data_IF_880800933455
#
_entry.id   IF_880800933455
#
_cell.length_a   1.000
_cell.length_b   1.000
_cell.length_c   1.000
_cell.angle_alpha   90.00
_cell.angle_beta   90.00
_cell.angle_gamma   90.00
#
_symmetry.space_group_name_H-M   'P 1'
#
loop_
_entity.id
_entity.type
_entity.pdbx_description
1 polymer ?
#
# COMPACT_ATOMS: atom_id res chain seq x y z
N UNK A 1 -13.35 11.53 11.54
CA UNK A 1 -13.98 10.33 12.58
C UNK A 1 -13.58 8.71 11.41
N UNK A 2 -12.24 8.40 12.30
CA UNK A 2 -11.66 7.35 11.47
C UNK A 2 -11.01 6.56 13.13
N UNK A 3 -11.31 7.01 14.06
CA UNK A 3 -10.20 5.86 14.93
C UNK A 3 -10.91 5.15 15.66
N UNK A 4 -12.22 5.19 15.98
CA UNK A 4 -12.39 3.94 16.64
C UNK A 4 -12.64 2.24 16.12
N UNK A 5 -12.45 2.42 14.82
CA UNK A 5 -12.91 0.86 14.17
C UNK A 5 -11.15 0.31 14.01
N UNK A 6 -10.06 0.69 14.88
CA UNK A 6 -9.26 -0.24 14.50
C UNK A 6 -8.72 -1.03 15.79
N UNK A 7 -9.41 -0.17 16.85
CA UNK A 7 -9.36 -0.75 18.31
C UNK A 7 -9.27 -2.47 18.28
N UNK A 8 -11.34 -2.63 18.26
CA UNK A 8 -11.64 -3.87 18.19
C UNK A 8 -10.72 -5.06 17.25
N UNK A 9 -10.26 -4.58 16.24
CA UNK A 9 -9.61 -6.13 15.18
C UNK A 9 -8.17 -5.89 15.22
N UNK A 10 -7.69 -4.88 16.97
CA UNK A 10 -6.19 -5.22 17.54
C UNK A 10 -6.53 -6.17 18.43
N UNK A 11 -7.80 -6.60 19.17
CA UNK A 11 -7.78 -7.02 20.29
C UNK A 11 -8.15 -9.00 19.76
N UNK A 12 -8.93 -8.93 19.05
CA UNK A 12 -9.41 -10.39 18.35
C UNK A 12 -7.82 -10.78 17.43
N UNK A 13 -7.09 -10.39 16.77
CA UNK A 13 -5.61 -10.53 16.73
C UNK A 13 -5.11 -10.78 17.92
N UNK A 14 -4.93 -10.35 18.87
CA UNK A 14 -4.38 -10.61 19.94
C UNK A 14 -4.06 -12.22 20.92
N UNK A 15 -6.01 -12.07 21.00
CA UNK A 15 -6.28 -13.89 21.52
C UNK A 15 -5.96 -14.67 20.92
N UNK A 16 -5.57 -14.74 19.67
CA UNK A 16 -5.08 -15.85 18.59
C UNK A 16 -3.69 -16.16 18.83
N UNK A 17 -2.76 -15.02 18.94
CA UNK A 17 -0.97 -15.26 19.12
C UNK A 17 -1.32 -15.95 20.61
N UNK A 18 -2.10 -15.78 21.58
CA UNK A 18 -1.62 -16.44 23.12
C UNK A 18 -1.80 -17.90 23.15
N UNK A 19 -2.20 -18.33 21.95
CA UNK A 19 -2.87 -19.83 22.13
C UNK A 19 -2.23 -20.86 21.38
N UNK A 20 -1.08 -19.94 20.42
CA UNK A 20 0.27 -20.37 19.77
C UNK A 20 0.67 -21.67 20.56
N UNK A 21 0.59 -22.97 19.74
CA UNK A 21 1.45 -24.41 20.40
C UNK A 21 2.58 -24.21 20.65
N UNK A 22 3.74 -23.03 20.30
CA UNK A 22 4.88 -23.62 20.51
C UNK A 22 5.08 -23.03 21.88
N UNK A 23 4.40 -22.15 22.82
CA UNK A 23 4.91 -21.47 24.30
C UNK A 23 4.57 -22.37 24.55
N UNK A 24 3.59 -23.68 24.74
CA UNK A 24 3.09 -24.53 25.63
C UNK A 24 4.56 -25.59 26.04
N UNK A 25 5.50 -26.13 24.83
CA UNK A 25 6.51 -26.90 25.56
C UNK A 25 7.34 -26.59 26.31
N UNK A 26 7.40 -27.64 26.85
CA UNK A 26 8.61 -27.45 28.02
C UNK A 26 8.27 -27.13 29.82
N UNK A 27 6.63 -26.13 29.39
CA UNK A 27 6.61 -26.16 31.02
C UNK A 27 6.05 -27.17 31.63
N UNK A 28 6.33 -26.63 33.02
CA UNK A 28 5.40 -28.26 33.77
C UNK A 28 4.26 -27.98 34.15
N UNK A 29 3.33 -28.46 35.11
CA UNK A 29 1.99 -28.62 35.13
C UNK A 29 1.45 -27.21 36.09
N UNK A 30 2.19 -26.88 36.69
CA UNK A 30 2.24 -25.47 37.47
C UNK A 30 2.12 -24.41 36.74
N UNK A 31 3.78 -24.32 36.20
CA UNK A 31 3.59 -23.44 35.16
C UNK A 31 2.18 -23.09 34.02
N UNK A 32 2.08 -24.26 33.30
CA UNK A 32 0.87 -24.15 32.72
C UNK A 32 -0.05 -23.55 33.23
N UNK A 33 -0.88 -23.96 34.54
CA UNK A 33 -2.21 -23.49 35.10
C UNK A 33 -2.03 -21.96 35.14
N UNK A 34 -0.78 -22.25 35.87
CA UNK A 34 -0.33 -20.13 36.17
C UNK A 34 -0.21 -19.77 34.68
N UNK A 35 0.31 -19.90 33.74
CA UNK A 35 -0.13 -19.13 32.41
C UNK A 35 -1.67 -19.12 31.40
N UNK A 36 -1.95 -20.68 31.76
CA UNK A 36 -3.35 -20.56 31.91
C UNK A 36 -4.41 -19.27 32.72
N UNK A 37 -4.18 -19.64 33.98
CA UNK A 37 -4.75 -18.17 34.96
C UNK A 37 -4.72 -16.67 34.20
N UNK A 38 -3.55 -16.67 33.81
CA UNK A 38 -2.83 -15.44 33.41
C UNK A 38 -3.61 -15.11 32.19
N UNK A 39 -4.20 -16.15 30.91
CA UNK A 39 -5.05 -15.66 30.07
C UNK A 39 -6.29 -15.34 30.64
N UNK A 40 -6.93 -16.23 31.10
CA UNK A 40 -7.95 -15.88 31.42
C UNK A 40 -8.24 -14.36 32.08
N UNK A 41 -7.28 -13.94 32.85
CA UNK A 41 -7.51 -12.76 33.49
C UNK A 41 -7.53 -11.74 32.67
N UNK A 42 -6.38 -11.82 31.61
CA UNK A 42 -6.17 -10.91 30.26
C UNK A 42 -7.48 -10.83 29.43
N UNK A 43 -8.24 -12.02 28.92
CA UNK A 43 -9.28 -12.31 28.09
C UNK A 43 -10.81 -11.30 29.14
N UNK A 44 -10.57 -11.55 30.22
CA UNK A 44 -11.66 -10.53 31.02
C UNK A 44 -11.58 -9.18 30.85
N UNK A 45 -10.20 -8.61 31.29
CA UNK A 45 -10.06 -7.11 31.14
C UNK A 45 -10.34 -6.75 29.27
N UNK A 46 -9.86 -7.63 28.48
CA UNK A 46 -9.97 -7.07 27.12
C UNK A 46 -11.74 -7.18 26.70
N UNK A 47 -12.27 -7.90 27.30
CA UNK A 47 -13.65 -8.01 27.15
C UNK A 47 -14.65 -6.84 28.14
N UNK A 48 -14.32 -6.69 29.48
CA UNK A 48 -14.28 -5.21 29.46
C UNK A 48 -14.27 -3.89 29.22
N UNK A 49 -12.69 -3.71 28.13
CA UNK A 49 -12.33 -2.61 27.71
C UNK A 49 -12.62 -2.64 26.14
N UNK A 50 -13.28 -3.93 25.52
CA UNK A 50 -14.55 -4.05 24.02
C UNK A 50 -15.53 -3.31 24.51
N UNK A 51 -16.42 -3.38 25.74
CA UNK A 51 -18.07 -3.54 26.34
C UNK A 51 -17.22 -1.49 26.70
N UNK A 52 -16.71 -1.00 27.30
CA UNK A 52 -16.31 -0.02 27.41
C UNK A 52 -16.42 0.83 25.99
N UNK A 53 -15.83 0.31 24.98
CA UNK A 53 -15.70 1.22 23.93
C UNK A 53 -16.93 1.13 23.33
N UNK A 54 -17.85 0.13 23.37
CA UNK A 54 -19.22 -0.20 22.38
C UNK A 54 -20.02 0.57 23.44
N UNK A 55 -19.89 0.93 24.72
CA UNK A 55 -20.37 1.69 25.46
C UNK A 55 -20.60 3.32 24.92
N UNK A 56 -19.18 3.63 24.43
CA UNK A 56 -18.92 4.69 24.07
C UNK A 56 -19.43 5.15 22.55
N UNK A 57 -19.08 4.56 21.96
CA UNK A 57 -20.12 4.54 20.33
C UNK A 57 -21.18 4.73 20.30
N UNK A 58 -21.93 3.90 21.39
CA UNK A 58 -23.49 4.31 21.02
C UNK A 58 -24.12 5.95 21.50
N UNK A 59 -22.82 6.20 22.39
CA UNK A 59 -23.12 7.67 23.09
C UNK A 59 -23.40 8.56 22.37
N UNK A 60 -21.92 8.44 21.19
CA UNK A 60 -21.36 9.60 19.98
C UNK A 60 -22.55 9.21 18.88
N UNK A 61 -23.52 8.60 18.69
CA UNK A 61 -24.28 7.91 17.54
C UNK A 61 -25.57 8.67 18.00
N UNK A 62 -25.91 8.65 19.46
CA UNK A 62 -27.23 9.00 19.74
C UNK A 62 -27.00 11.38 19.55
N UNK A 63 -25.60 11.51 19.87
CA UNK A 63 -25.14 12.83 20.12
C UNK A 63 -25.32 13.05 18.70
N UNK A 64 -25.17 12.88 17.27
CA UNK A 64 -24.99 13.26 16.12
C UNK A 64 -26.41 13.11 15.64
N UNK A 65 -26.88 12.24 16.19
CA UNK A 65 -28.89 12.18 15.84
C UNK A 65 -29.62 13.19 16.33
N UNK A 66 -29.09 13.89 17.70
CA UNK A 66 -29.76 14.98 18.13
C UNK A 66 -28.97 16.47 16.77
N UNK A 67 -28.43 16.49 16.50
CA UNK A 67 -27.43 17.30 15.81
C UNK A 67 -27.91 17.42 14.64
N UNK A 68 -29.20 16.73 13.87
CA UNK A 68 -29.32 16.38 12.41
C UNK A 68 -30.76 16.78 11.95
N UNK A 69 -31.62 18.03 12.76
CA UNK A 69 -32.71 18.33 12.29
C UNK A 69 -32.78 20.16 13.17
N UNK A 70 -33.69 20.94 12.03
CA UNK A 70 -33.30 20.97 10.55
C UNK A 70 -32.96 22.31 9.66
N UNK A 71 -31.99 22.20 8.95
CA UNK A 71 -30.91 21.93 7.90
C UNK A 71 -32.04 22.38 6.53
N UNK A 72 -33.26 21.85 7.13
CA UNK A 72 -34.07 21.93 5.46
C UNK A 72 -34.80 23.19 5.40
N UNK A 73 -34.67 24.49 5.89
CA UNK A 73 -35.25 25.72 5.72
C UNK A 73 -34.62 27.09 4.89
N UNK A 74 -33.35 26.15 4.77
CA UNK A 74 -32.42 27.63 3.86
C UNK A 74 -32.38 27.70 2.32
N UNK A 75 -32.99 26.91 1.68
CA UNK A 75 -32.57 26.31 -0.16
C UNK A 75 -33.67 27.11 -0.51
N UNK A 76 -34.91 27.80 -0.37
CA UNK A 76 -35.97 28.36 -0.66
C UNK A 76 -35.77 29.63 -1.18
N UNK A 77 -34.70 30.70 -1.15
CA UNK A 77 -34.66 32.12 -1.00
C UNK A 77 -33.61 32.22 -1.98
N UNK A 78 -33.05 31.64 -2.91
CA UNK A 78 -32.11 32.24 -3.87
C UNK A 78 -32.38 31.99 -5.35
N UNK A 79 -33.64 31.84 -5.61
CA UNK A 79 -34.02 31.74 -7.23
C UNK A 79 -34.88 33.14 -7.79
N UNK A 80 -34.22 33.95 -7.32
CA UNK A 80 -34.68 35.21 -8.57
C UNK A 80 -33.69 36.15 -9.03
N UNK A 81 -32.77 36.16 -9.37
CA UNK A 81 -32.54 37.24 -10.35
C UNK A 81 -31.33 36.82 -11.65
N UNK A 82 -31.70 36.79 -12.69
CA UNK A 82 -30.49 36.63 -13.94
C UNK A 82 -31.24 37.64 -15.10
N UNK A 83 -30.41 38.68 -15.57
CA UNK A 83 -30.08 39.73 -16.11
C UNK A 83 -30.35 39.24 -17.82
N UNK A 84 -31.19 39.74 -18.53
CA UNK A 84 -31.07 39.29 -20.05
C UNK A 84 -30.30 39.99 -20.68
N UNK A 85 -29.30 39.27 -21.79
CA UNK A 85 -28.75 40.14 -22.87
C UNK A 85 -29.14 41.67 -23.86
N UNK A 86 -29.08 42.84 -23.29
CA UNK A 86 -28.80 43.64 -24.34
C UNK A 86 -28.19 43.83 -25.44
N UNK A 87 -28.83 44.13 -26.62
CA UNK A 87 -27.88 44.61 -28.01
C UNK A 87 -27.53 46.06 -28.16
N UNK A 88 -26.37 46.22 -29.09
CA UNK A 88 -25.82 47.13 -29.53
C UNK A 88 -25.06 47.91 -29.85
N UNK A 89 -24.15 47.71 -31.02
CA UNK A 89 -23.81 49.21 -31.47
C UNK A 89 -22.28 49.58 -31.15
N UNK A 90 -21.22 49.30 -31.78
CA UNK A 90 -20.44 50.00 -32.72
C UNK A 90 -19.76 51.13 -32.13
N UNK A 91 -18.12 51.30 -32.05
CA UNK A 91 -17.42 52.59 -32.66
C UNK A 91 -16.15 52.33 -32.91
N UNK A 92 -15.64 52.28 -34.19
CA UNK A 92 -13.88 52.30 -34.83
C UNK A 92 -13.32 53.55 -33.91
N UNK A 93 -11.83 53.65 -33.74
CA UNK A 93 -10.58 54.01 -34.10
C UNK A 93 -9.36 53.57 -33.66
N UNK A 94 -8.29 53.77 -34.59
CA UNK A 94 -7.19 53.98 -34.80
C UNK A 94 -6.15 54.46 -33.71
N UNK A 95 -5.04 53.94 -33.37
CA UNK A 95 -3.87 55.15 -33.39
C UNK A 95 -2.61 54.10 -32.87
N UNK A 96 -1.66 53.84 -33.94
CA UNK A 96 0.03 54.02 -33.64
C UNK A 96 0.64 53.73 -33.10
N UNK A 97 2.24 53.45 -32.71
CA UNK A 97 3.29 53.33 -32.40
C UNK A 97 4.04 52.63 -31.28
N UNK A 98 4.54 51.67 -31.39
CA UNK A 98 6.34 51.80 -31.24
C UNK A 98 6.88 52.02 -29.99
N UNK A 99 7.93 51.25 -29.40
CA UNK A 99 8.92 50.93 -29.09
C UNK A 99 9.93 50.06 -28.39
N UNK A 100 10.35 49.12 -28.54
CA UNK A 100 11.90 49.53 -27.90
C UNK A 100 11.54 47.85 -26.76
N UNK A 101 12.50 47.28 -27.63
CA UNK A 101 13.08 46.03 -26.58
C UNK A 101 14.69 46.65 -25.38
N UNK A 102 15.39 45.74 -25.00
CA UNK A 102 15.44 44.98 -23.56
C UNK A 102 16.54 45.67 -22.54
N UNK A 103 16.43 45.05 -21.11
CA UNK A 103 17.30 45.60 -19.89
C UNK A 103 17.56 43.97 -19.70
N UNK A 104 18.83 43.84 -19.68
CA UNK A 104 19.41 42.27 -18.84
C UNK A 104 19.74 42.96 -17.44
N UNK A 105 19.94 42.05 -16.26
CA UNK A 105 20.73 42.38 -15.15
C UNK A 105 20.21 41.39 -14.02
N UNK A 106 20.94 40.87 -13.59
CA UNK A 106 21.12 39.56 -12.64
C UNK A 106 21.50 39.74 -11.03
N UNK A 107 21.42 38.46 -10.01
CA UNK A 107 21.82 38.69 -9.03
C UNK A 107 21.50 39.49 -7.59
N UNK A 108 20.81 38.72 -6.97
CA UNK A 108 20.47 38.76 -5.21
C UNK A 108 20.54 37.95 -4.49
N UNK A 109 21.71 37.18 -3.86
CA UNK A 109 21.61 36.37 -2.79
C UNK A 109 21.30 36.65 -1.22
N UNK A 110 20.66 36.00 -0.89
CA UNK A 110 20.43 35.88 0.75
C UNK A 110 19.83 35.03 0.95
N UNK A 111 20.05 33.56 2.36
CA UNK A 111 20.85 33.90 3.24
C UNK A 111 20.77 32.87 4.47
N UNK A 112 21.37 32.32 4.89
CA UNK A 112 21.33 31.30 5.94
C UNK A 112 20.69 32.01 7.12
N UNK A 113 20.07 30.72 7.68
CA UNK A 113 19.23 31.07 8.82
C UNK A 113 19.91 29.42 9.75
N UNK A 114 20.38 29.48 10.53
CA UNK A 114 20.96 28.31 11.89
C UNK A 114 20.29 28.55 12.76
N UNK A 115 19.75 27.14 13.70
CA UNK A 115 19.59 26.95 15.15
C UNK A 115 18.12 26.83 15.51
N UNK A 116 17.63 25.93 16.01
CA UNK A 116 16.62 25.14 16.94
C UNK A 116 16.43 24.15 17.23
N UNK A 117 16.92 23.81 18.76
CA UNK A 117 17.20 22.19 19.57
C UNK A 117 15.85 22.68 20.17
N UNK A 118 15.38 21.48 20.18
CA UNK A 118 13.66 21.44 20.89
C UNK A 118 14.27 19.98 21.98
N UNK A 119 14.19 19.93 23.18
CA UNK A 119 14.49 18.97 23.71
C UNK A 119 12.95 18.04 23.77
N UNK A 120 13.44 16.51 23.61
CA UNK A 120 12.40 15.35 23.94
C UNK A 120 11.38 15.84 25.60
N UNK A 121 10.14 14.94 25.34
CA UNK A 121 9.35 15.23 26.22
C UNK A 121 8.65 13.96 25.61
N UNK A 122 8.25 12.79 26.32
CA UNK A 122 7.76 11.39 26.06
C UNK A 122 6.00 11.42 25.58
N UNK A 123 5.76 11.16 24.38
CA UNK A 123 4.37 10.53 24.27
C UNK A 123 4.11 10.58 22.97
N UNK A 124 3.92 8.51 22.84
CA UNK A 124 3.57 7.64 22.01
C UNK A 124 2.63 7.90 21.34
N UNK A 125 2.51 8.95 20.34
CA UNK A 125 1.42 9.32 19.65
C UNK A 125 1.44 7.79 18.13
N UNK A 126 0.64 7.84 18.30
CA UNK A 126 0.46 7.35 16.85
C UNK A 126 0.58 7.50 15.64
N UNK A 127 1.35 7.80 14.81
CA UNK A 127 0.94 8.46 13.53
C UNK A 127 0.47 7.81 12.56
N UNK A 128 -0.91 8.32 12.20
CA UNK A 128 -1.63 8.26 11.13
C UNK A 128 -0.35 8.64 9.99
N UNK A 129 0.11 7.61 9.34
CA UNK A 129 1.24 8.11 7.94
C UNK A 129 -0.10 8.22 7.11
N UNK A 130 -0.36 9.64 6.71
CA UNK A 130 -0.41 10.84 5.83
C UNK A 130 0.35 10.49 4.75
N UNK A 131 -0.55 9.49 3.97
CA UNK A 131 0.11 9.66 2.38
C UNK A 131 0.54 10.88 2.38
N UNK A 132 1.43 11.46 2.11
CA UNK A 132 1.52 12.72 1.67
C UNK A 132 1.95 12.03 -0.04
N UNK A 133 1.12 12.39 -1.32
CA UNK A 133 1.25 12.58 -2.25
C UNK A 133 2.02 13.57 -2.79
N UNK A 134 3.19 13.30 -3.00
CA UNK A 134 4.21 14.45 -3.39
C UNK A 134 3.48 15.83 -4.49
N UNK A 135 2.82 16.97 -3.99
CA UNK A 135 2.36 17.84 -4.77
C UNK A 135 2.93 18.29 -6.21
N UNK A 136 3.39 17.91 -6.76
CA UNK A 136 4.59 17.89 -7.81
C UNK A 136 3.84 17.51 -9.18
N UNK A 137 2.38 16.72 -9.44
CA UNK A 137 1.58 16.76 -10.39
C UNK A 137 0.76 17.05 -10.21
N UNK A 138 0.26 18.04 -9.33
CA UNK A 138 -1.12 19.01 -9.31
C UNK A 138 -0.97 20.23 -10.54
N UNK A 139 -0.94 20.08 -11.95
CA UNK A 139 -0.78 20.57 -12.88
C UNK A 139 -2.04 19.96 -13.72
N UNK A 140 -3.35 19.70 -13.50
CA UNK A 140 -4.10 19.21 -14.72
C UNK A 140 -3.98 17.83 -14.95
N UNK A 141 -3.20 17.12 -14.23
CA UNK A 141 -3.12 15.93 -14.97
C UNK A 141 -3.82 14.92 -14.07
N UNK A 142 -4.00 13.19 -14.72
CA UNK A 142 -4.45 12.02 -14.69
C UNK A 142 -3.60 11.39 -13.52
N UNK A 143 -3.41 11.41 -12.28
CA UNK A 143 -3.18 10.69 -11.64
C UNK A 143 -3.35 8.72 -11.74
N UNK A 144 -2.44 8.44 -12.65
CA UNK A 144 -2.25 6.78 -13.02
C UNK A 144 -2.50 5.87 -11.99
N UNK A 145 -3.34 5.01 -11.99
CA UNK A 145 -2.83 3.74 -10.68
C UNK A 145 -1.75 3.52 -10.95
N UNK A 146 -0.63 3.25 -11.78
CA UNK A 146 0.51 2.91 -11.65
C UNK A 146 1.49 4.13 -10.38
N UNK A 147 1.30 5.03 -10.84
CA UNK A 147 1.81 6.24 -10.17
C UNK A 147 1.21 6.55 -8.59
N UNK A 148 0.04 6.04 -7.93
CA UNK A 148 -0.64 5.52 -6.70
C UNK A 148 0.23 4.65 -6.16
N UNK A 149 -0.01 3.44 -6.97
CA UNK A 149 0.51 2.29 -6.04
C UNK A 149 2.03 2.28 -6.13
N UNK A 150 2.65 3.01 -6.88
CA UNK A 150 4.03 3.15 -6.60
C UNK A 150 4.36 3.90 -5.78
N UNK A 151 3.74 5.04 -5.51
CA UNK A 151 4.10 6.18 -4.46
C UNK A 151 3.93 5.20 -3.21
N UNK A 152 2.35 4.65 -2.99
CA UNK A 152 2.43 4.09 -1.76
C UNK A 152 3.20 3.01 -1.17
N UNK A 153 3.76 1.93 -2.12
CA UNK A 153 4.73 1.08 -1.88
C UNK A 153 6.09 1.72 -1.45
N UNK A 154 6.15 2.68 -2.32
CA UNK A 154 7.53 3.45 -1.74
C UNK A 154 7.43 3.84 -0.76
N UNK A 155 6.29 4.46 0.02
CA UNK A 155 5.99 5.51 1.07
C UNK A 155 6.45 4.25 2.77
N UNK A 156 5.98 3.10 2.26
CA UNK A 156 6.02 2.09 2.89
C UNK A 156 7.46 1.25 3.18
N UNK A 157 8.22 1.35 2.27
CA UNK A 157 9.63 0.76 1.85
C UNK A 157 10.18 2.26 2.81
N UNK A 158 10.27 3.34 2.25
CA UNK A 158 10.72 4.10 2.85
C UNK A 158 11.37 4.69 4.42
N UNK A 159 10.10 4.54 5.23
CA UNK A 159 9.48 4.37 6.19
C UNK A 159 10.33 3.69 6.75
N UNK A 160 10.05 2.09 6.44
CA UNK A 160 10.95 1.09 7.11
C UNK A 160 12.37 1.22 7.04
N UNK A 161 12.58 1.66 5.89
CA UNK A 161 14.15 2.25 5.96
C UNK A 161 14.74 3.13 6.81
N UNK A 162 14.19 4.31 7.08
CA UNK A 162 14.48 5.32 8.03
C UNK A 162 14.05 5.00 9.56
N UNK A 163 13.29 3.71 10.20
CA UNK A 163 13.06 3.59 10.80
C UNK A 163 14.16 2.25 11.49
N UNK A 164 14.68 1.96 10.23
CA UNK A 164 15.56 1.25 10.69
C UNK A 164 15.33 -0.45 10.82
N UNK A 165 14.04 -0.72 10.12
CA UNK A 165 13.60 -2.09 10.32
C UNK A 165 14.38 -3.20 10.00
N UNK A 166 14.48 -4.28 10.78
CA UNK A 166 15.69 -5.50 10.54
C UNK A 166 14.79 -6.73 9.82
N UNK A 167 15.32 -7.42 9.40
CA UNK A 167 15.03 -8.94 8.93
C UNK A 167 14.52 -9.81 10.08
N UNK A 168 13.27 -10.00 10.41
CA UNK A 168 12.50 -10.73 11.55
C UNK A 168 12.20 -12.43 10.89
N UNK A 169 13.01 -13.38 10.61
CA UNK A 169 12.35 -14.96 9.83
C UNK A 169 10.68 -15.18 10.51
N UNK A 170 9.50 -14.83 10.02
CA UNK A 170 8.57 -15.45 10.13
C UNK A 170 7.46 -14.22 10.91
N UNK A 171 8.19 -13.12 11.29
CA UNK A 171 7.83 -11.86 11.51
C UNK A 171 6.70 -11.28 10.34
N UNK A 172 5.98 -10.76 10.48
CA UNK A 172 4.41 -10.45 9.75
C UNK A 172 4.24 -8.56 10.06
N UNK A 173 4.50 -7.99 11.42
CA UNK A 173 4.50 -7.13 11.06
C UNK A 173 5.91 -6.04 11.54
N UNK A 174 6.04 -4.45 11.70
CA UNK A 174 7.33 -4.37 11.95
C UNK A 174 7.02 -3.35 13.16
N UNK A 175 6.45 -3.85 13.89
CA UNK A 175 5.88 -3.83 15.53
C UNK A 175 6.92 -3.34 16.76
N UNK A 176 7.82 -4.53 16.50
CA UNK A 176 9.18 -5.22 16.97
C UNK A 176 10.15 -4.48 16.65
N UNK A 177 10.11 -3.80 15.41
CA UNK A 177 11.90 -3.26 14.80
C UNK A 177 12.17 -4.47 14.02
N UNK A 178 11.46 -5.19 13.25
CA UNK A 178 11.82 -6.68 12.71
C UNK A 178 10.97 -7.15 11.68
N UNK A 179 10.96 -7.33 10.78
CA UNK A 179 9.99 -7.64 9.88
C UNK A 179 10.64 -8.91 8.52
N UNK A 180 9.44 -10.05 8.28
CA UNK A 180 10.28 -10.97 7.30
C UNK A 180 9.89 -10.80 6.07
N UNK A 181 10.44 -11.31 4.91
CA UNK A 181 10.06 -10.51 3.66
C UNK A 181 8.53 -10.77 3.23
N UNK A 182 7.48 -12.03 3.70
CA UNK A 182 6.58 -12.02 3.20
C UNK A 182 5.57 -11.16 4.11
N UNK A 183 5.55 -10.53 5.31
CA UNK A 183 5.46 -9.63 5.99
C UNK A 183 5.54 -7.88 4.91
N UNK A 184 6.51 -7.93 4.77
CA UNK A 184 6.81 -7.01 4.28
C UNK A 184 5.91 -6.49 2.76
N UNK A 185 6.31 -7.43 2.33
CA UNK A 185 5.55 -7.79 0.84
C UNK A 185 3.36 -7.60 0.92
N UNK A 186 3.31 -8.46 2.00
CA UNK A 186 1.92 -8.31 2.03
C UNK A 186 1.07 -6.64 2.57
N UNK A 187 2.09 -6.66 3.52
CA UNK A 187 1.94 -4.90 4.20
C UNK A 187 2.04 -4.17 3.27
N UNK A 188 2.90 -3.55 2.45
CA UNK A 188 3.02 -2.84 1.36
C UNK A 188 2.14 -3.40 -0.18
N UNK A 189 1.46 -4.12 -0.19
CA UNK A 189 0.37 -4.13 -1.42
C UNK A 189 -0.81 -4.00 -0.76
N UNK A 190 -0.97 -4.13 1.22
CA UNK A 190 -2.33 -4.10 0.96
C UNK A 190 -2.12 -2.64 1.28
N UNK A 191 -1.51 -1.94 1.86
CA UNK A 191 -1.12 0.01 2.24
C UNK A 191 -1.73 0.26 0.55
N UNK A 192 -1.11 -0.08 -0.54
CA UNK A 192 -1.34 0.17 -1.86
C UNK A 192 -2.74 0.27 -2.19
N UNK A 193 -3.43 -1.18 -2.14
CA UNK A 193 -4.66 -1.21 -2.32
C UNK A 193 -5.85 -0.38 -1.17
N UNK A 194 -5.51 0.17 -0.44
CA UNK A 194 -5.74 0.50 0.66
C UNK A 194 -6.00 2.53 0.22
N UNK A 195 -5.30 2.66 -0.65
CA UNK A 195 -4.74 3.96 -1.16
C UNK A 195 -5.75 4.12 -2.80
N UNK A 196 -6.17 3.32 -2.92
CA UNK A 196 -6.74 2.70 -4.19
C UNK A 196 -7.59 2.93 -4.18
N UNK A 197 -8.39 2.04 -3.14
CA UNK A 197 -9.68 2.04 -2.37
C UNK A 197 -10.14 3.59 -2.21
N UNK A 198 -9.11 4.36 -0.83
CA UNK A 198 -9.62 5.94 -0.73
C UNK A 198 -9.85 6.33 -2.24
N UNK A 199 -8.74 6.68 -3.46
CA UNK A 199 -9.36 7.23 -4.16
C UNK A 199 -10.57 7.38 -4.89
N UNK A 200 -10.86 5.75 -5.10
CA UNK A 200 -11.90 4.99 -5.61
C UNK A 200 -12.95 5.98 -5.30
N UNK A 201 -13.36 5.85 -3.71
CA UNK A 201 -14.74 6.29 -3.23
C UNK A 201 -14.17 7.74 -3.07
N UNK A 202 -13.17 8.39 -2.76
CA UNK A 202 -13.58 9.72 -3.07
C UNK A 202 -14.41 10.27 -4.59
N UNK A 203 -13.95 9.44 -5.96
CA UNK A 203 -14.46 9.62 -7.09
C UNK A 203 -15.89 8.90 -7.18
N UNK A 204 -16.13 8.21 -6.55
CA UNK A 204 -17.42 7.14 -6.90
C UNK A 204 -18.09 6.26 -5.97
N UNK A 205 -17.94 6.94 -4.65
CA UNK A 205 -18.41 6.02 -3.51
C UNK A 205 -17.85 4.51 -3.11
N UNK A 206 -17.08 3.99 -3.66
CA UNK A 206 -16.92 2.39 -4.10
C UNK A 206 -15.22 2.08 -3.98
N UNK A 207 -15.60 1.01 -3.55
CA UNK A 207 -14.06 0.04 -3.43
C UNK A 207 -13.99 -0.73 -5.04
N UNK A 208 -12.73 -0.65 -4.86
CA UNK A 208 -12.26 -1.39 -5.96
C UNK A 208 -11.55 -2.42 -5.55
N UNK A 209 -10.71 -2.75 -4.67
CA UNK A 209 -10.83 -4.19 -4.36
C UNK A 209 -11.11 -4.60 -2.41
N UNK A 210 -11.10 -5.97 -2.16
CA UNK A 210 -11.80 -6.42 -0.95
C UNK A 210 -10.27 -6.34 -0.47
N UNK A 211 -10.07 -5.47 0.86
CA UNK A 211 -8.90 -5.43 1.39
C UNK A 211 -8.99 -6.89 2.70
N UNK A 212 -10.17 -6.97 2.98
CA UNK A 212 -10.08 -8.20 4.03
C UNK A 212 -9.66 -9.67 3.03
N UNK A 213 -10.66 -9.49 2.26
CA UNK A 213 -9.67 -11.16 1.27
C UNK A 213 -8.41 -10.85 1.26
N UNK A 214 -7.57 -10.12 0.55
CA UNK A 214 -6.52 -9.72 -0.03
C UNK A 214 -5.50 -9.93 1.18
N UNK A 215 -5.69 -9.52 2.83
CA UNK A 215 -4.86 -9.84 3.99
C UNK A 215 -4.81 -11.37 4.21
N UNK A 216 -6.18 -11.81 4.17
CA UNK A 216 -6.34 -13.29 4.34
C UNK A 216 -5.72 -14.02 3.25
N UNK A 217 -5.47 -14.05 2.35
CA UNK A 217 -4.77 -14.55 0.94
C UNK A 217 -3.41 -14.08 1.16
N UNK A 218 -2.77 -12.77 1.81
CA UNK A 218 -1.08 -12.24 1.44
C UNK A 218 -0.96 -12.56 3.02
N UNK A 219 -1.59 -12.83 3.97
CA UNK A 219 -1.15 -13.66 5.28
C UNK A 219 -0.61 -14.61 5.37
N UNK A 220 0.41 -14.95 4.60
CA UNK A 220 1.22 -15.95 4.33
C UNK A 220 2.42 -15.71 4.26
N UNK A 221 3.26 -17.38 4.18
CA UNK A 221 4.50 -17.11 3.78
C UNK A 221 4.62 -16.99 1.82
N UNK A 222 5.78 -16.28 1.69
CA UNK A 222 6.57 -15.66 0.16
C UNK A 222 5.67 -16.46 -0.53
N UNK A 223 5.94 -18.26 -0.80
CA UNK A 223 5.52 -19.31 -1.99
C UNK A 223 4.00 -18.93 -1.73
N UNK A 224 3.40 -18.90 -0.65
CA UNK A 224 1.76 -19.30 -0.69
C UNK A 224 1.37 -18.05 -1.06
N UNK A 225 2.33 -16.62 -1.13
CA UNK A 225 1.64 -15.34 -1.81
C UNK A 225 1.48 -15.64 -3.03
N UNK A 226 2.30 -16.04 -3.85
CA UNK A 226 3.24 -16.05 -5.02
C UNK A 226 1.70 -17.07 -5.86
N UNK A 227 1.85 -17.96 -5.00
CA UNK A 227 0.72 -19.32 -5.61
C UNK A 227 -1.06 -18.36 -5.87
N UNK A 228 -0.97 -17.91 -4.51
CA UNK A 228 -2.95 -17.06 -4.11
C UNK A 228 -2.60 -16.23 -5.39
N UNK A 229 -2.15 -15.45 -5.48
CA UNK A 229 -1.84 -14.34 -6.41
C UNK A 229 -2.33 -15.05 -7.76
N UNK A 230 -1.34 -15.94 -7.89
CA UNK A 230 -1.41 -16.52 -9.29
C UNK A 230 -2.74 -17.16 -9.64
N UNK A 231 -3.16 -17.79 -8.46
CA UNK A 231 -4.69 -18.98 -9.01
C UNK A 231 -5.72 -17.84 -9.10
N UNK A 232 -5.89 -16.64 -8.23
CA UNK A 232 -7.08 -15.83 -8.54
C UNK A 232 -6.87 -15.13 -9.47
N UNK A 233 -6.00 -14.55 -9.95
CA UNK A 233 -5.30 -13.71 -11.15
C UNK A 233 -5.74 -14.14 -12.39
N UNK A 234 -5.26 -15.72 -12.30
CA UNK A 234 -5.22 -16.23 -13.58
C UNK A 234 -3.61 -15.72 -14.17
N UNK A 235 -2.96 -14.81 -13.65
CA UNK A 235 -1.65 -14.40 -14.15
C UNK A 235 -0.67 -14.75 -13.65
N UNK A 236 0.98 -14.93 -14.45
CA UNK A 236 1.73 -15.34 -13.67
C UNK A 236 2.80 -16.00 -14.61
N UNK A 237 4.19 -15.90 -14.59
CA UNK A 237 5.31 -16.84 -15.89
C UNK A 237 6.30 -16.72 -14.93
N UNK A 238 7.19 -17.26 -15.91
CA UNK A 238 8.71 -17.94 -14.98
C UNK A 238 9.61 -17.22 -15.81
N UNK A 239 10.59 -16.63 -15.32
CA UNK A 239 11.73 -16.12 -15.49
C UNK A 239 12.93 -16.97 -15.11
N UNK A 240 13.27 -17.66 -15.89
CA UNK A 240 14.92 -18.00 -16.12
C UNK A 240 16.11 -17.42 -15.97
N UNK A 241 16.73 -16.66 -14.92
CA UNK A 241 17.92 -16.14 -15.55
C UNK A 241 19.26 -16.42 -16.30
N UNK A 242 19.01 -17.89 -16.25
CA UNK A 242 19.93 -18.27 -17.25
C UNK A 242 19.91 -18.30 -18.67
N UNK A 243 18.82 -18.44 -19.10
CA UNK A 243 18.24 -17.94 -20.06
C UNK A 243 17.86 -16.41 -20.53
N UNK A 244 19.01 -16.54 -21.05
CA UNK A 244 19.17 -14.82 -21.76
C UNK A 244 18.11 -14.26 -22.52
N UNK A 245 17.53 -14.77 -22.98
CA UNK A 245 16.25 -14.73 -23.73
C UNK A 245 14.94 -14.47 -22.72
N UNK A 246 14.22 -15.74 -22.02
CA UNK A 246 13.50 -15.45 -20.38
C UNK A 246 14.20 -14.33 -19.84
N UNK A 247 14.98 -13.90 -19.74
CA UNK A 247 15.53 -12.97 -18.94
C UNK A 247 15.28 -11.39 -19.67
N UNK A 248 15.62 -11.31 -20.82
CA UNK A 248 15.01 -10.40 -21.64
C UNK A 248 13.60 -9.63 -21.74
N UNK A 249 13.08 -11.16 -22.08
CA UNK A 249 11.65 -10.87 -22.33
C UNK A 249 10.96 -10.77 -20.70
N UNK A 250 11.02 -11.50 -19.46
CA UNK A 250 11.10 -11.21 -18.17
C UNK A 250 11.27 -9.76 -17.66
N UNK A 251 12.13 -9.29 -17.88
CA UNK A 251 12.49 -7.54 -17.59
C UNK A 251 11.67 -6.90 -18.64
N UNK A 252 11.22 -7.28 -19.64
CA UNK A 252 10.18 -6.27 -20.57
C UNK A 252 8.69 -6.29 -19.98
N UNK A 253 8.67 -7.66 -18.97
CA UNK A 253 7.20 -7.50 -18.71
C UNK A 253 7.16 -7.60 -17.22
N UNK A 254 7.87 -7.10 -16.16
CA UNK A 254 7.82 -7.03 -14.95
C UNK A 254 7.76 -4.95 -14.75
N UNK A 255 6.66 -5.37 -14.10
CA UNK A 255 5.97 -3.84 -13.85
C UNK A 255 6.10 -3.24 -12.43
N UNK A 256 5.66 -2.11 -12.28
CA UNK A 256 5.71 -1.49 -10.64
C UNK A 256 4.53 -2.53 -10.42
N UNK A 257 4.58 -2.64 -8.79
CA UNK A 257 3.56 -3.42 -7.96
C UNK A 257 3.77 -5.10 -8.03
N UNK A 258 4.36 -5.18 -8.93
CA UNK A 258 4.60 -7.19 -8.98
C UNK A 258 4.76 -7.77 -7.95
N UNK A 259 4.62 -8.64 -7.34
CA UNK A 259 5.25 -9.75 -6.47
C UNK A 259 6.30 -9.99 -7.29
N UNK A 260 7.58 -10.67 -6.52
CA UNK A 260 8.53 -11.74 -7.55
C UNK A 260 8.58 -12.60 -6.45
N UNK A 261 8.54 -14.00 -6.90
CA UNK A 261 9.18 -14.84 -5.75
C UNK A 261 10.00 -15.39 -6.48
N UNK A 262 11.01 -16.26 -5.61
CA UNK A 262 12.27 -16.88 -5.73
C UNK A 262 12.20 -18.01 -5.66
N UNK A 263 12.90 -19.24 -6.41
CA UNK A 263 13.41 -20.34 -6.08
C UNK A 263 15.14 -20.06 -6.24
N UNK A 264 15.85 -20.48 -5.23
CA UNK A 264 17.51 -20.63 -5.35
C UNK A 264 17.81 -21.84 -5.27
N UNK A 265 19.02 -21.78 -6.22
CA UNK A 265 19.87 -22.77 -6.49
C UNK A 265 19.90 -23.51 -5.66
N UNK A 266 20.12 -23.23 -4.11
CA UNK A 266 20.20 -24.16 -2.81
C UNK A 266 18.83 -23.80 -1.98
N UNK A 267 17.95 -24.87 -2.28
CA UNK A 267 16.72 -25.03 -1.78
C UNK A 267 17.20 -25.06 -0.12
N UNK A 268 16.46 -23.65 0.51
CA UNK A 268 16.52 -23.87 1.99
C UNK A 268 15.91 -25.30 2.72
N UNK A 269 16.07 -26.19 3.65
CA UNK A 269 15.06 -26.98 3.74
C UNK A 269 14.13 -26.63 3.91
N UNK A 270 13.85 -25.54 4.69
CA UNK A 270 12.17 -24.89 5.18
C UNK A 270 11.09 -24.44 4.06
N UNK A 271 11.78 -24.33 2.99
CA UNK A 271 11.33 -23.96 1.66
C UNK A 271 10.97 -25.26 0.63
N UNK A 272 11.73 -26.13 0.94
CA UNK A 272 11.24 -27.46 0.19
C UNK A 272 9.99 -27.99 0.57
N UNK A 273 9.37 -28.32 -0.85
CA UNK A 273 7.68 -28.74 -1.17
C UNK A 273 6.75 -27.72 -0.71
N UNK A 274 7.22 -26.58 -0.63
CA UNK A 274 6.48 -25.31 -0.70
C UNK A 274 5.91 -25.06 -2.06
N UNK A 275 5.21 -24.51 -2.44
CA UNK A 275 4.88 -24.25 -3.91
C UNK A 275 5.89 -23.47 -4.76
N UNK A 276 6.08 -24.10 -5.71
CA UNK A 276 7.83 -24.03 -6.39
C UNK A 276 8.77 -23.34 -5.30
N UNK A 277 9.18 -24.19 -4.01
CA UNK A 277 10.04 -23.64 -3.77
C UNK A 277 10.75 -22.47 -3.23
N UNK A 278 9.48 -21.78 -3.60
CA UNK A 278 9.95 -20.60 -2.92
C UNK A 278 10.56 -19.99 -1.71
N UNK A 279 11.70 -19.04 -1.81
CA UNK A 279 12.15 -19.21 -0.04
C UNK A 279 12.44 -17.60 -0.02
N UNK A 280 12.22 -16.43 -1.04
CA UNK A 280 12.31 -15.59 -0.62
C UNK A 280 11.19 -14.63 -1.79
N UNK A 281 10.37 -13.59 -1.33
CA UNK A 281 9.91 -12.70 -2.20
C UNK A 281 9.99 -10.99 -1.89
N UNK A 282 10.07 -9.96 -3.07
CA UNK A 282 9.74 -8.89 -3.13
C UNK A 282 8.80 -8.73 -3.99
N UNK A 283 8.89 -7.42 -3.87
CA UNK A 283 7.52 -6.05 -4.66
C UNK A 283 8.15 -5.39 -5.50
N UNK A 284 7.80 -5.36 -6.52
CA UNK A 284 8.92 -4.25 -7.35
C UNK A 284 7.97 -2.37 -7.74
N UNK A 285 9.24 -1.52 -7.36
CA UNK A 285 8.91 -0.66 -7.54
C UNK A 285 9.81 0.16 -8.49
N UNK A 286 9.37 1.19 -8.67
CA UNK A 286 10.02 2.68 -9.59
C UNK A 286 10.52 3.59 -8.67
N UNK A 287 11.55 3.75 -8.77
CA UNK A 287 12.37 5.53 -8.05
C UNK A 287 13.10 5.91 -9.64
N UNK A 288 12.49 7.48 -10.05
CA UNK A 288 12.38 7.44 -10.92
C UNK A 288 12.34 7.06 -12.41
N UNK A 289 13.61 6.51 -12.97
CA UNK A 289 13.44 6.15 -14.34
C UNK A 289 13.57 4.24 -14.04
N UNK A 290 13.97 3.91 -13.00
CA UNK A 290 14.24 2.48 -12.61
C UNK A 290 13.77 1.86 -11.80
N UNK A 291 13.63 0.57 -12.00
CA UNK A 291 12.96 -0.51 -10.77
C UNK A 291 13.49 -0.81 -10.22
N UNK A 292 12.97 -0.96 -9.37
CA UNK A 292 13.88 -1.75 -7.69
C UNK A 292 12.87 -2.48 -7.43
N UNK A 293 13.41 -3.97 -6.67
CA UNK A 293 12.87 -4.84 -5.83
C UNK A 293 12.83 -3.89 -3.82
N UNK A 294 11.74 -3.74 -3.71
CA UNK A 294 11.46 -3.63 -2.36
C UNK A 294 11.44 -5.20 -1.50
N UNK A 295 12.59 -4.92 -0.75
CA UNK A 295 12.29 -6.48 0.45
C UNK A 295 13.06 -6.21 1.23
N UNK A 296 12.46 -6.88 2.48
CA UNK A 296 13.15 -7.32 3.57
C UNK A 296 13.85 -8.39 3.67
N UNK A 297 15.27 -8.26 3.79
CA UNK A 297 16.18 -9.22 3.53
C UNK A 297 17.02 -9.05 4.65
N UNK A 298 18.16 -9.96 4.90
CA UNK A 298 19.62 -9.57 5.54
C UNK A 298 19.67 -8.08 5.58
N UNK A 299 20.11 -7.84 6.61
CA UNK A 299 19.99 -6.35 7.03
C UNK A 299 19.06 -5.07 6.78
N UNK A 300 17.69 -5.90 6.49
CA UNK A 300 16.60 -5.03 7.05
C UNK A 300 15.82 -5.15 5.27
N UNK A 301 14.69 -3.62 5.85
CA UNK A 301 14.56 -3.58 4.22
C UNK A 301 15.03 -2.52 3.60
N UNK A 302 15.08 -2.56 2.36
CA UNK A 302 16.06 -2.22 1.37
C UNK A 302 15.49 -2.03 -0.31
N UNK A 303 16.09 -1.02 -1.14
CA UNK A 303 15.65 -1.34 -2.36
C UNK A 303 16.77 -1.86 -2.85
N UNK A 304 16.55 -2.80 -3.80
CA UNK A 304 17.98 -3.92 -4.73
C UNK A 304 17.39 -3.04 -6.26
N UNK A 305 18.02 -2.86 -6.86
CA UNK A 305 17.90 -2.62 -8.18
C UNK A 305 17.47 -3.95 -9.17
N UNK A 306 16.71 -3.85 -9.76
CA UNK A 306 16.08 -4.93 -10.25
C UNK A 306 16.73 -5.78 -11.36
N UNK A 307 17.51 -5.81 -11.82
CA UNK A 307 18.83 -6.41 -12.70
C UNK A 307 19.38 -7.05 -11.61
N UNK A 308 19.78 -6.55 -10.63
CA UNK A 308 21.13 -7.13 -9.91
C UNK A 308 20.09 -7.97 -8.97
N UNK A 309 18.84 -8.12 -8.69
CA UNK A 309 18.29 -8.86 -8.08
C UNK A 309 17.55 -9.95 -8.79
N UNK A 310 17.41 -9.92 -10.01
CA UNK A 310 17.47 -11.33 -11.23
C UNK A 310 18.18 -12.10 -11.28
N UNK A 311 19.60 -11.18 -11.23
CA UNK A 311 20.63 -11.97 -11.97
C UNK A 311 21.83 -12.66 -10.43
N UNK A 312 21.04 -12.37 -9.16
CA UNK A 312 22.21 -12.77 -8.11
C UNK A 312 22.06 -14.74 -8.45
N UNK A 313 23.54 -14.65 -8.37
CA UNK A 313 24.17 -16.26 -8.41
C UNK A 313 23.04 -17.20 -7.96
N UNK A 314 22.63 -16.90 -6.72
CA UNK A 314 22.21 -18.03 -5.61
C UNK A 314 20.39 -18.53 -6.60
N UNK A 315 20.23 -17.26 -6.98
CA UNK A 315 18.53 -17.31 -7.90
C UNK A 315 18.38 -18.83 -9.15
N UNK A 316 17.68 -19.66 -9.00
CA UNK A 316 17.27 -20.35 -10.18
C UNK A 316 15.87 -19.82 -10.62
N UNK A 317 14.88 -19.59 -10.47
CA UNK A 317 13.91 -19.28 -11.09
C UNK A 317 13.05 -18.34 -10.59
N UNK A 318 12.62 -17.04 -10.87
CA UNK A 318 11.39 -16.30 -10.14
C UNK A 318 10.38 -16.37 -11.04
N UNK A 319 9.19 -15.94 -10.11
CA UNK A 319 7.61 -16.09 -10.63
C UNK A 319 7.17 -14.70 -10.49
N UNK A 320 7.14 -13.96 -11.14
CA UNK A 320 6.24 -12.65 -11.16
C UNK A 320 4.93 -13.24 -11.35
N UNK A 321 4.04 -12.62 -10.36
CA UNK A 321 2.20 -12.23 -10.21
C UNK A 321 2.10 -10.47 -10.07
N UNK A 322 0.96 -10.51 -10.84
CA UNK A 322 0.08 -9.35 -10.36
C UNK A 322 -0.71 -9.08 -9.07
N UNK A 323 -0.30 -8.66 -8.25
CA UNK A 323 -1.52 -8.73 -7.10
C UNK A 323 -2.62 -7.62 -7.36
N UNK A 324 -2.42 -6.42 -7.85
CA UNK A 324 -3.65 -5.26 -8.19
C UNK A 324 -4.34 -5.67 -9.75
N UNK A 325 -4.24 -7.18 -10.22
CA UNK A 325 -5.39 -7.29 -10.86
C UNK A 325 -6.62 -8.12 -10.68
N UNK A 326 -6.37 -8.15 -8.88
CA UNK A 326 -7.43 -8.93 -8.07
C UNK A 326 -8.46 -7.68 -7.58
N UNK A 327 -8.79 -7.08 -8.64
CA UNK A 327 -10.44 -6.26 -8.81
C UNK A 327 -11.44 -6.84 -8.49
N UNK A 328 -12.61 -6.36 -7.78
CA UNK A 328 -13.92 -6.79 -7.22
C UNK A 328 -14.62 -7.49 -8.79
N UNK A 329 -15.59 -8.18 -9.02
CA UNK A 329 -16.32 -8.48 -10.17
C UNK A 329 -16.78 -7.22 -11.08
N UNK A 330 -17.29 -6.14 -10.08
CA UNK A 330 -17.82 -4.98 -10.49
C UNK A 330 -17.33 -3.63 -10.70
N UNK A 331 -16.15 -3.83 -10.05
CA UNK A 331 -15.16 -2.37 -10.08
C UNK A 331 -14.68 -2.31 -11.48
N UNK A 332 -14.89 -2.83 -12.85
CA UNK A 332 -14.11 -2.14 -14.17
C UNK A 332 -14.72 -0.82 -14.16
N UNK A 333 -15.80 -0.92 -13.71
CA UNK A 333 -16.78 0.70 -14.47
C UNK A 333 -16.18 1.50 -13.48
N UNK A 334 -16.16 1.24 -12.20
CA UNK A 334 -15.35 2.04 -11.11
C UNK A 334 -13.74 2.53 -11.33
N UNK A 335 -13.10 1.71 -11.65
CA UNK A 335 -11.88 1.92 -12.46
C UNK A 335 -11.65 2.79 -12.96
N UNK A 336 -12.09 2.51 -14.50
CA UNK A 336 -12.38 3.88 -15.62
C UNK A 336 -13.06 5.08 -15.11
N UNK A 337 -14.14 4.64 -14.18
CA UNK A 337 -14.71 6.65 -13.73
C UNK A 337 -13.15 7.05 -12.44
N UNK A 338 -12.77 6.05 -11.58
CA UNK A 338 -12.18 6.74 -10.44
C UNK A 338 -10.54 7.21 -11.10
N UNK A 339 -10.02 6.64 -11.82
CA UNK A 339 -8.85 6.63 -13.26
C UNK A 339 -8.61 7.11 -13.89
N UNK A 340 -10.04 6.89 -14.36
CA UNK A 340 -9.62 8.03 -16.08
C UNK A 340 -8.60 7.60 -17.29
N UNK A 341 -8.24 6.41 -16.55
CA UNK A 341 -7.27 5.89 -17.85
C UNK A 341 -8.17 4.78 -18.32
N UNK A 342 -8.54 4.46 -19.53
CA UNK A 342 -8.58 3.05 -20.57
C UNK A 342 -7.78 2.21 -19.95
N UNK A 343 -7.72 1.47 -19.43
CA UNK A 343 -6.97 0.29 -19.03
C UNK A 343 -6.29 -0.37 -20.56
N UNK A 344 -4.97 -0.10 -20.74
CA UNK A 344 -4.45 -0.48 -21.74
C UNK A 344 -4.56 -1.81 -21.39
N UNK A 345 -4.87 -3.41 -22.21
CA UNK A 345 -4.82 -4.54 -22.03
C UNK A 345 -3.10 -4.49 -21.67
N UNK A 346 -3.33 -5.31 -20.08
CA UNK A 346 -1.65 -5.74 -20.17
C UNK A 346 -1.46 -6.18 -21.13
N UNK A 347 -0.47 -6.44 -21.86
CA UNK A 347 0.33 -7.62 -23.11
C UNK A 347 0.54 -8.60 -22.15
N UNK A 348 -0.36 -9.59 -23.50
CA UNK A 348 -0.30 -11.12 -22.74
C UNK A 348 1.37 -10.88 -23.24
N UNK A 349 1.54 -12.01 -21.87
CA UNK A 349 3.34 -12.35 -22.26
C UNK A 349 3.27 -13.49 -23.38
N UNK A 350 3.57 -13.06 -24.21
CA UNK A 350 3.44 -14.27 -25.32
C UNK A 350 4.93 -14.44 -25.39
N UNK A 351 5.18 -15.65 -25.44
CA UNK A 351 5.75 -16.22 -25.18
C UNK A 351 6.61 -16.72 -23.97
N UNK A 352 6.35 -16.90 -22.81
CA UNK A 352 6.51 -17.20 -20.90
C UNK A 352 5.38 -17.88 -20.93
N UNK A 353 6.24 -19.58 -20.59
CA UNK A 353 5.06 -20.52 -20.17
C UNK A 353 4.21 -20.29 -18.83
N UNK A 354 2.92 -20.26 -18.98
CA UNK A 354 2.25 -20.30 -17.74
C UNK A 354 2.58 -21.08 -16.01
N UNK A 355 2.09 -20.76 -15.10
CA UNK A 355 2.58 -21.21 -14.46
C UNK A 355 1.45 -22.30 -14.47
N UNK A 356 1.83 -23.70 -15.04
CA UNK A 356 0.75 -25.15 -15.31
C UNK A 356 0.64 -25.59 -13.87
N UNK A 357 -0.21 -26.15 -12.97
CA UNK A 357 -0.68 -26.59 -11.90
C UNK A 357 0.13 -27.73 -11.58
N UNK A 358 1.22 -27.53 -10.69
CA UNK A 358 2.13 -28.68 -10.05
C UNK A 358 2.05 -29.27 -8.64
#
# INVERSE_FOLDING_TARGET
MTQTTHAADSLTSNRKSRNWHGSRQGLNPEELEALDKKNTKLDAEEDEEQEKLDRDRQLTDEEKKEEQEPAVVLLELLKDDAPKPGSDTDKEEDDDADNGAPVTGPLGTLGNIAGGAVRAVGGVARSALRVVVPAAVAVGGLVTIEAISNGALLNVTRDRISRGVKYGFGDKDDSCGAIDCSGHTASAVIATMEALNERAREKTGKDVYDIATMRKMLDTGAAYQINNVARQTHQGFVINPRDSKSLQDGMAAIKPGMLLGVERNNVPSWAKGRPFNISHIGVVVKVGNELYVSESASGGVKLTPLKKWLTYSSVRRIYPVNPFAMLKPDSAPVVKAAFNDTPQPMPQAQGLTPIEDA
#
